data_IF_302161122590
#
_entry.id   IF_302161122590
#
_cell.length_a   1.000
_cell.length_b   1.000
_cell.length_c   1.000
_cell.angle_alpha   90.00
_cell.angle_beta   90.00
_cell.angle_gamma   90.00
#
_symmetry.space_group_name_H-M   'P 1'
#
loop_
_entity.id
_entity.type
_entity.pdbx_description
1 polymer ?
#
# COMPACT_ATOMS: atom_id res chain seq x y z
N UNK A 1 -13.24 20.02 -14.74
CA UNK A 1 -12.00 19.55 -14.84
C UNK A 1 -11.22 18.53 -15.56
N UNK A 2 -10.36 18.11 -16.37
CA UNK A 2 -9.60 16.69 -17.34
C UNK A 2 -8.72 16.00 -16.74
N UNK A 3 -8.73 15.49 -15.51
CA UNK A 3 -7.37 15.51 -14.87
C UNK A 3 -6.41 14.63 -15.55
N UNK A 4 -6.80 13.98 -17.09
CA UNK A 4 -6.11 13.38 -18.23
C UNK A 4 -4.81 14.94 -18.34
N UNK A 5 -5.41 15.97 -18.15
CA UNK A 5 -4.12 17.11 -18.78
C UNK A 5 -3.57 17.95 -17.66
N UNK A 6 -2.76 17.27 -16.75
CA UNK A 6 -1.74 16.86 -15.67
C UNK A 6 -0.85 17.20 -16.97
N UNK A 7 0.40 18.03 -16.72
CA UNK A 7 1.94 18.21 -17.12
C UNK A 7 2.42 17.03 -16.97
N UNK A 8 3.00 15.89 -18.30
CA UNK A 8 3.44 14.65 -18.08
C UNK A 8 4.30 14.98 -17.49
N UNK A 9 5.44 15.91 -17.15
CA UNK A 9 6.64 15.55 -15.92
C UNK A 9 6.27 15.66 -14.63
N UNK A 10 4.91 16.51 -14.40
CA UNK A 10 4.04 15.83 -12.70
C UNK A 10 4.28 14.72 -12.69
N UNK A 11 3.49 13.49 -13.81
CA UNK A 11 3.37 12.74 -13.33
C UNK A 11 4.38 11.36 -13.72
N UNK A 12 5.48 12.03 -14.76
CA UNK A 12 6.86 11.25 -14.43
C UNK A 12 7.28 11.13 -13.82
N UNK A 13 7.37 12.31 -12.90
CA UNK A 13 8.27 12.79 -11.31
C UNK A 13 7.45 11.70 -10.20
N UNK A 14 6.45 11.43 -9.99
CA UNK A 14 5.87 11.21 -9.09
C UNK A 14 6.06 9.46 -9.67
N UNK A 15 5.30 8.92 -10.48
CA UNK A 15 6.10 7.69 -11.20
C UNK A 15 7.14 7.41 -10.89
N UNK A 16 7.94 8.29 -10.92
CA UNK A 16 9.64 7.91 -9.85
C UNK A 16 9.49 7.66 -9.13
N UNK A 17 8.76 8.70 -8.03
CA UNK A 17 8.95 8.26 -6.43
C UNK A 17 8.43 6.84 -5.95
N UNK A 18 6.94 6.49 -6.94
CA UNK A 18 6.36 5.17 -6.37
C UNK A 18 7.40 4.37 -6.93
N UNK A 19 8.19 4.12 -7.86
CA UNK A 19 8.94 2.95 -8.66
C UNK A 19 10.21 2.93 -8.13
N UNK A 20 10.52 4.06 -7.10
CA UNK A 20 11.61 3.61 -6.12
C UNK A 20 11.09 3.13 -4.76
N UNK A 21 9.76 3.65 -4.23
CA UNK A 21 8.89 2.87 -3.48
C UNK A 21 8.61 1.70 -3.57
N UNK A 22 8.34 1.47 -4.59
CA UNK A 22 8.23 -0.37 -5.22
C UNK A 22 9.63 -0.77 -4.96
N UNK A 23 10.55 -0.37 -5.69
CA UNK A 23 12.17 -1.05 -5.67
C UNK A 23 12.52 -1.37 -4.06
N UNK A 24 12.26 -0.26 -3.22
CA UNK A 24 12.82 -0.40 -1.54
C UNK A 24 11.69 -1.53 -0.68
N UNK A 25 10.67 -1.11 -1.37
CA UNK A 25 9.10 -2.86 -0.31
C UNK A 25 10.00 -3.95 -0.87
N UNK A 26 10.13 -3.67 -2.23
CA UNK A 26 10.17 -5.42 -2.25
C UNK A 26 11.82 -5.74 -2.13
N UNK A 27 12.69 -5.25 -2.11
CA UNK A 27 13.85 -5.28 -2.29
C UNK A 27 13.95 -5.66 0.04
N UNK A 28 13.49 -5.11 0.15
CA UNK A 28 13.05 -5.54 1.96
C UNK A 28 12.54 -7.02 1.88
N UNK A 29 11.53 -7.48 1.35
CA UNK A 29 10.73 -8.01 1.22
C UNK A 29 11.89 -9.68 0.76
N UNK A 30 12.32 -9.96 0.06
CA UNK A 30 13.72 -11.24 -0.85
C UNK A 30 14.52 -11.07 0.40
N UNK A 31 15.10 -10.08 1.25
CA UNK A 31 16.29 -10.04 2.42
C UNK A 31 15.64 -10.55 3.31
N UNK A 32 14.27 -10.03 3.80
CA UNK A 32 13.78 -10.79 4.91
C UNK A 32 12.65 -11.15 4.90
N UNK A 33 12.14 -12.65 3.96
CA UNK A 33 10.76 -12.66 3.64
C UNK A 33 9.38 -12.64 5.19
N UNK A 34 10.12 -12.88 5.97
CA UNK A 34 9.50 -12.98 7.26
C UNK A 34 9.31 -11.49 8.09
N UNK A 35 9.50 -10.38 6.54
CA UNK A 35 9.57 -8.88 7.54
C UNK A 35 7.73 -8.95 7.62
N UNK A 36 7.33 -8.09 8.61
CA UNK A 36 6.40 -7.98 9.28
C UNK A 36 5.83 -6.60 8.31
N UNK A 37 3.98 -6.87 7.58
CA UNK A 37 3.25 -6.12 6.60
C UNK A 37 3.74 -4.21 7.16
N UNK A 38 3.31 -4.27 8.58
CA UNK A 38 3.87 -2.52 9.11
C UNK A 38 4.89 -2.07 8.43
N UNK A 39 6.29 -2.98 8.55
CA UNK A 39 7.60 -2.72 8.58
C UNK A 39 7.75 -2.38 6.98
N UNK A 40 7.03 -3.31 5.85
CA UNK A 40 6.69 -2.95 4.38
C UNK A 40 6.14 -1.33 4.22
N UNK A 41 5.15 -1.18 4.64
CA UNK A 41 4.12 0.04 4.85
C UNK A 41 5.12 1.64 5.38
N UNK A 42 6.37 1.02 6.71
CA UNK A 42 6.66 1.97 7.03
C UNK A 42 7.70 2.55 5.84
N UNK A 43 8.60 1.42 5.28
CA UNK A 43 9.52 1.44 4.60
C UNK A 43 9.11 1.90 3.10
N UNK A 44 7.66 1.87 2.70
CA UNK A 44 6.78 2.85 1.95
C UNK A 44 6.46 4.17 2.06
N UNK A 45 6.60 4.51 3.37
CA UNK A 45 6.24 5.47 3.47
C UNK A 45 7.35 6.48 4.07
N UNK A 46 8.78 5.64 4.51
CA UNK A 46 9.81 6.46 4.80
C UNK A 46 10.27 6.93 3.53
N UNK A 47 10.82 6.14 2.43
CA UNK A 47 10.84 5.95 1.04
C UNK A 47 10.21 7.64 0.32
N UNK A 48 8.78 7.56 0.70
CA UNK A 48 8.31 9.20 -0.06
C UNK A 48 8.64 10.36 0.65
N UNK A 49 9.19 10.35 1.82
CA UNK A 49 9.47 11.31 2.83
C UNK A 49 10.99 11.95 2.73
N UNK A 50 11.77 11.07 1.55
CA UNK A 50 13.07 11.32 0.95
C UNK A 50 12.65 12.68 -0.18
N UNK A 51 11.11 12.43 -0.87
CA UNK A 51 10.87 13.58 -1.52
C UNK A 51 10.14 14.51 -0.87
N UNK A 52 10.23 15.11 -0.29
CA UNK A 52 9.05 15.86 0.87
C UNK A 52 8.97 17.58 0.35
N UNK A 53 10.70 17.42 -0.07
CA UNK A 53 10.95 19.15 -0.25
C UNK A 53 10.13 19.19 -1.63
N UNK A 54 9.64 20.40 -1.84
CA UNK A 54 8.77 20.89 -2.60
C UNK A 54 10.10 20.91 -4.16
N UNK A 55 9.49 20.60 -5.31
CA UNK A 55 10.06 20.44 -6.63
C UNK A 55 9.31 21.02 -8.03
N UNK A 56 10.10 22.37 -8.50
CA UNK A 56 9.74 23.04 -9.90
C UNK A 56 9.87 22.52 -10.56
N UNK A 57 9.45 21.70 -11.50
CA UNK A 57 9.25 21.31 -12.61
C UNK A 57 9.11 21.92 -14.07
N UNK A 58 9.94 21.22 -15.17
CA UNK A 58 9.88 21.56 -16.29
C UNK A 58 8.94 22.62 -16.90
N UNK A 59 7.01 22.35 -16.39
CA UNK A 59 6.01 22.61 -17.00
C UNK A 59 5.70 24.10 -16.21
N UNK A 60 6.97 24.48 -15.10
CA UNK A 60 6.38 25.24 -14.36
C UNK A 60 5.74 24.89 -13.16
N UNK A 61 5.06 23.74 -12.81
CA UNK A 61 4.42 23.47 -11.91
C UNK A 61 5.58 23.26 -10.55
N UNK A 62 4.47 23.25 -9.61
CA UNK A 62 5.59 22.86 -7.91
C UNK A 62 4.78 21.60 -7.66
N UNK A 63 5.15 20.76 -7.78
CA UNK A 63 5.32 19.27 -6.65
C UNK A 63 5.74 18.88 -5.28
N UNK A 64 4.54 19.10 -4.20
CA UNK A 64 4.95 18.42 -3.10
C UNK A 64 4.54 17.02 -2.87
N UNK A 65 5.26 16.30 -2.30
CA UNK A 65 4.47 15.15 -1.30
C UNK A 65 4.54 14.89 0.30
N UNK A 66 4.03 15.04 1.11
CA UNK A 66 3.81 15.48 2.74
C UNK A 66 3.48 13.78 2.94
N UNK A 67 4.09 13.49 4.09
CA UNK A 67 3.52 12.06 5.39
C UNK A 67 3.12 12.75 6.54
N UNK A 68 1.69 12.25 6.42
CA UNK A 68 1.77 12.48 8.20
C UNK A 68 1.07 11.14 8.38
N UNK A 69 2.01 10.77 9.60
CA UNK A 69 1.81 9.63 10.65
C UNK A 69 0.44 10.01 11.35
N UNK A 70 -0.35 9.51 11.11
CA UNK A 70 -1.52 9.54 12.13
C UNK A 70 -1.73 8.31 13.09
N UNK A 71 -1.15 7.23 13.24
CA UNK A 71 -0.58 6.54 14.52
C UNK A 71 -1.78 5.85 14.04
N UNK A 72 -1.71 4.53 14.22
CA UNK A 72 -2.53 3.20 14.15
C UNK A 72 -3.01 3.08 15.78
N UNK A 73 -3.10 3.80 16.32
CA UNK A 73 -3.46 3.79 17.47
C UNK A 73 -5.01 3.68 18.13
N UNK A 74 -6.14 3.53 17.38
CA UNK A 74 -7.29 2.86 17.02
C UNK A 74 -7.99 3.23 15.72
N UNK A 75 -9.34 1.79 16.04
CA UNK A 75 -9.67 1.58 14.61
C UNK A 75 -11.25 1.93 14.45
N UNK A 76 -11.66 2.33 13.37
CA UNK A 76 -12.84 2.68 13.05
C UNK A 76 -14.38 1.27 13.61
N UNK A 77 -14.85 1.64 14.50
CA UNK A 77 -15.69 0.91 15.28
C UNK A 77 -14.80 -0.60 15.42
N UNK A 78 -13.94 -0.20 15.81
CA UNK A 78 -12.44 -1.19 15.71
C UNK A 78 -11.88 -2.07 14.63
N UNK A 79 -12.05 -1.63 13.34
CA UNK A 79 -10.86 -1.85 12.66
C UNK A 79 -10.37 -0.90 11.78
N UNK A 80 -9.49 -0.86 11.20
CA UNK A 80 -8.34 0.06 9.97
C UNK A 80 -9.29 -0.55 9.01
N UNK A 81 -9.39 0.84 8.46
CA UNK A 81 -10.14 0.54 6.95
C UNK A 81 -8.77 0.70 5.55
N UNK A 82 -7.66 1.77 6.14
CA UNK A 82 -7.09 1.22 4.77
C UNK A 82 -5.85 1.50 5.18
N UNK A 83 -4.34 1.13 5.42
CA UNK A 83 -2.69 1.08 6.24
C UNK A 83 -2.23 2.50 5.32
N UNK A 84 -2.71 2.71 4.02
CA UNK A 84 -1.96 4.19 3.74
C UNK A 84 -3.02 4.55 2.88
N UNK A 85 -3.31 6.58 3.51
CA UNK A 85 -4.06 7.12 2.64
C UNK A 85 -3.34 7.64 1.13
N UNK A 86 -3.69 8.12 0.31
CA UNK A 86 -3.16 9.22 -0.67
C UNK A 86 -4.19 10.50 -1.17
N UNK A 87 -3.46 11.51 -0.57
CA UNK A 87 -4.53 12.85 -0.79
C UNK A 87 -4.05 13.63 -2.01
N UNK A 88 -4.55 13.93 -2.89
CA UNK A 88 -3.93 15.03 -4.11
C UNK A 88 -4.88 15.56 -3.88
N UNK A 89 -4.10 17.09 -4.34
CA UNK A 89 -4.81 18.43 -3.87
C UNK A 89 -3.71 19.20 -5.04
N UNK A 90 -4.81 19.96 -6.26
CA UNK A 90 -4.67 20.07 -6.99
C UNK A 90 -4.99 22.14 -6.82
N UNK A 91 -4.10 22.82 -7.27
CA UNK A 91 -4.20 24.72 -6.93
C UNK A 91 -3.47 25.14 -8.18
N UNK A 92 -4.27 26.32 -8.00
CA UNK A 92 -3.35 27.30 -9.33
C UNK A 92 -3.63 28.63 -8.54
N UNK A 93 -2.58 29.34 -8.28
CA UNK A 93 -2.32 30.56 -8.14
C UNK A 93 -3.17 30.46 -6.64
N UNK A 94 -2.51 29.52 -5.93
CA UNK A 94 -3.44 29.28 -4.48
C UNK A 94 -4.76 28.90 -4.16
N UNK A 95 -5.60 29.43 -5.25
CA UNK A 95 -6.67 28.66 -5.51
C UNK A 95 -6.72 27.16 -5.75
N UNK A 96 -7.38 26.56 -4.57
CA UNK A 96 -7.43 24.93 -4.85
C UNK A 96 -9.07 24.30 -5.61
N UNK A 97 -8.09 23.75 -6.89
CA UNK A 97 -9.10 23.68 -8.12
C UNK A 97 -9.77 21.95 -7.57
N UNK A 98 -9.32 21.46 -7.21
CA UNK A 98 -9.73 19.69 -7.19
C UNK A 98 -8.87 19.11 -5.66
N UNK A 99 -9.71 18.15 -5.56
CA UNK A 99 -9.19 17.21 -4.18
C UNK A 99 -9.72 15.97 -4.35
N UNK A 100 -8.93 14.92 -4.19
CA UNK A 100 -9.28 13.48 -4.19
C UNK A 100 -8.16 12.55 -3.36
N UNK A 101 -8.96 11.56 -3.08
CA UNK A 101 -8.47 10.35 -1.96
C UNK A 101 -8.38 9.07 -2.73
N UNK A 102 -7.21 8.53 -2.48
CA UNK A 102 -7.24 6.80 -2.94
C UNK A 102 -6.47 6.74 -1.95
N UNK A 103 -7.18 5.21 -1.24
CA UNK A 103 -6.94 4.70 -0.20
C UNK A 103 -6.34 3.49 -0.12
N UNK A 104 -5.56 2.54 0.23
CA UNK A 104 -4.83 1.44 0.60
C UNK A 104 -4.57 0.52 1.91
N UNK A 105 -5.17 -0.44 1.51
CA UNK A 105 -5.12 -1.73 2.53
C UNK A 105 -4.04 -2.36 1.86
N UNK A 106 -2.58 -2.46 2.99
CA UNK A 106 -1.55 -3.00 2.48
C UNK A 106 -1.73 -4.62 2.96
N UNK A 107 -1.43 -5.28 1.94
CA UNK A 107 -1.19 -7.25 2.37
C UNK A 107 0.28 -7.86 1.67
N UNK A 108 1.10 -8.50 2.55
CA UNK A 108 2.26 -9.38 2.30
C UNK A 108 1.67 -10.81 1.66
N UNK A 109 2.44 -11.27 0.85
CA UNK A 109 2.72 -12.45 0.37
C UNK A 109 3.02 -13.34 1.21
N UNK A 110 2.65 -14.93 1.60
CA UNK A 110 3.23 -15.63 2.43
C UNK A 110 3.97 -16.65 1.81
N UNK A 111 5.00 -16.86 2.23
CA UNK A 111 5.71 -18.30 1.53
C UNK A 111 5.10 -19.55 2.22
N UNK A 112 5.33 -20.43 1.12
CA UNK A 112 4.80 -21.68 1.04
C UNK A 112 4.65 -22.42 2.17
N UNK A 113 5.85 -22.16 2.66
CA UNK A 113 6.20 -22.98 3.90
C UNK A 113 5.73 -22.38 5.45
N UNK A 114 4.81 -21.02 5.08
CA UNK A 114 4.10 -20.63 6.46
C UNK A 114 4.49 -20.25 7.20
N UNK A 115 6.36 -20.15 7.28
CA UNK A 115 7.35 -20.09 8.42
C UNK A 115 7.30 -18.62 8.56
N UNK A 116 6.24 -18.06 9.24
CA UNK A 116 5.98 -16.41 9.37
C UNK A 116 6.03 -16.27 10.92
N UNK A 117 7.21 -15.43 11.29
CA UNK A 117 6.39 -14.81 12.49
C UNK A 117 6.00 -13.63 12.67
N UNK A 118 4.52 -14.34 12.53
CA UNK A 118 3.29 -13.69 13.35
C UNK A 118 3.60 -12.64 14.74
N UNK A 119 2.52 -11.45 15.23
CA UNK A 119 3.03 -11.37 16.31
C UNK A 119 2.17 -11.93 17.38
N UNK A 120 3.10 -12.58 18.37
CA UNK A 120 2.62 -12.77 19.48
C UNK A 120 1.84 -12.00 20.21
N UNK A 121 0.86 -12.20 20.24
CA UNK A 121 -0.72 -11.24 21.50
C UNK A 121 0.23 -11.05 22.76
N UNK A 122 0.93 -12.02 23.19
CA UNK A 122 1.48 -12.08 24.49
C UNK A 122 2.94 -10.70 24.64
N UNK A 123 3.25 -11.24 23.37
CA UNK A 123 4.86 -10.37 23.51
C UNK A 123 4.16 -8.58 23.20
N UNK A 124 3.02 -8.51 22.23
CA UNK A 124 2.79 -7.04 22.27
C UNK A 124 2.23 -6.64 22.92
N UNK A 125 1.97 -7.66 24.69
CA UNK A 125 1.05 -6.92 25.61
C UNK A 125 2.42 -7.00 26.70
N UNK A 126 3.11 -8.01 26.47
CA UNK A 126 4.24 -7.75 27.23
C UNK A 126 5.28 -6.21 27.30
N UNK A 127 5.20 -5.92 25.84
CA UNK A 127 5.69 -4.97 25.37
C UNK A 127 7.45 -5.02 25.24
N UNK A 128 7.99 -3.88 26.10
CA UNK A 128 9.67 -3.85 25.56
C UNK A 128 10.34 -4.64 26.68
N UNK A 129 9.28 -5.37 27.48
CA UNK A 129 10.20 -6.54 27.96
C UNK A 129 10.54 -8.18 27.05
N UNK A 130 9.91 -8.18 26.13
CA UNK A 130 10.68 -9.20 25.39
C UNK A 130 11.98 -9.06 24.76
N UNK A 131 12.29 -7.50 25.04
CA UNK A 131 13.33 -7.26 24.01
C UNK A 131 14.75 -7.02 25.61
N UNK A 132 14.44 -7.00 26.86
CA UNK A 132 14.52 -7.72 28.35
C UNK A 132 15.50 -8.99 28.27
N UNK A 133 13.94 -9.59 28.55
CA UNK A 133 14.34 -11.31 28.33
C UNK A 133 14.64 -11.79 27.14
N UNK A 134 15.84 -12.32 26.84
CA UNK A 134 15.66 -13.16 25.69
C UNK A 134 15.09 -13.98 26.17
N UNK A 135 14.19 -14.49 24.82
CA UNK A 135 13.17 -15.25 24.41
C UNK A 135 13.84 -16.52 24.54
N UNK A 136 13.42 -17.78 24.67
CA UNK A 136 14.17 -19.28 24.59
C UNK A 136 14.59 -19.55 23.18
N UNK A 137 13.63 -18.73 22.02
CA UNK A 137 14.43 -18.73 20.88
C UNK A 137 15.73 -19.02 20.24
N UNK A 138 16.08 -19.37 20.62
CA UNK A 138 18.42 -19.99 19.68
C UNK A 138 18.23 -19.31 18.55
N UNK A 139 18.96 -18.08 18.24
CA UNK A 139 19.02 -18.02 16.74
C UNK A 139 19.63 -19.01 16.21
N UNK A 140 20.04 -20.01 16.68
CA UNK A 140 20.47 -21.17 15.64
C UNK A 140 19.29 -22.01 14.69
N UNK A 141 18.02 -21.87 15.78
CA UNK A 141 16.60 -22.24 15.08
C UNK A 141 16.40 -21.32 13.80
N UNK A 142 17.16 -20.56 13.37
CA UNK A 142 16.75 -19.71 11.65
C UNK A 142 17.64 -20.13 11.00
N UNK A 143 18.49 -20.82 11.16
CA UNK A 143 19.33 -21.63 10.38
C UNK A 143 18.84 -22.59 9.32
N UNK A 144 19.44 -22.43 8.23
CA UNK A 144 18.48 -22.99 6.96
C UNK A 144 17.24 -22.97 6.62
N UNK A 145 16.51 -21.91 6.83
CA UNK A 145 15.18 -21.77 6.68
C UNK A 145 15.20 -21.36 4.82
N UNK A 146 14.61 -21.84 4.24
CA UNK A 146 14.17 -21.89 2.82
C UNK A 146 12.51 -21.44 2.87
N UNK A 147 13.09 -20.20 1.91
CA UNK A 147 11.80 -19.54 1.98
C UNK A 147 11.31 -19.72 0.08
N UNK A 148 10.12 -19.97 -0.10
CA UNK A 148 9.47 -20.14 -1.15
C UNK A 148 8.24 -19.88 -2.12
N UNK A 149 8.37 -18.55 -2.72
CA UNK A 149 6.90 -17.72 -2.90
C UNK A 149 6.94 -18.16 -4.74
N UNK A 150 5.78 -19.22 -4.65
CA UNK A 150 5.04 -19.75 -6.24
C UNK A 150 3.74 -18.88 -5.97
N UNK A 151 3.68 -19.55 -7.59
CA UNK A 151 2.17 -18.92 -7.87
C UNK A 151 0.89 -19.54 -7.00
N UNK A 152 1.33 -20.36 -6.13
CA UNK A 152 0.20 -20.98 -5.18
C UNK A 152 0.01 -19.59 -3.77
N UNK A 153 0.93 -19.23 -3.94
CA UNK A 153 1.32 -18.43 -2.43
C UNK A 153 0.39 -17.51 -2.17
N UNK A 154 0.04 -17.13 -0.77
CA UNK A 154 -1.27 -16.92 -0.38
C UNK A 154 -1.32 -15.76 0.34
N UNK A 155 -2.31 -14.70 0.69
CA UNK A 155 -2.37 -13.25 0.81
C UNK A 155 -3.05 -13.99 2.40
N UNK A 156 -2.36 -14.90 3.58
CA UNK A 156 -3.25 -15.19 4.57
C UNK A 156 -3.94 -14.59 5.61
N UNK A 157 -3.09 -13.10 5.34
CA UNK A 157 -3.71 -11.99 6.34
C UNK A 157 -5.16 -11.73 5.45
N UNK A 158 -5.58 -11.70 4.37
CA UNK A 158 -6.86 -11.92 4.42
C UNK A 158 -7.39 -12.98 4.31
N UNK A 159 -8.90 -12.89 5.03
CA UNK A 159 -9.30 -14.38 5.38
C UNK A 159 -10.66 -14.84 4.18
N UNK A 160 -11.24 -15.55 4.96
CA UNK A 160 -12.65 -16.53 4.50
C UNK A 160 -13.61 -16.80 4.84
N UNK A 161 -14.65 -16.01 5.31
CA UNK A 161 -15.28 -14.34 5.44
C UNK A 161 -13.91 -13.54 5.56
N UNK A 162 -14.23 -12.64 4.98
CA UNK A 162 -12.96 -11.41 5.62
C UNK A 162 -14.19 -10.50 6.74
N UNK A 163 -14.32 -10.29 7.42
CA UNK A 163 -14.73 -8.58 7.88
C UNK A 163 -14.18 -7.52 7.52
N UNK A 164 -12.83 -7.49 7.05
CA UNK A 164 -12.15 -6.23 6.43
C UNK A 164 -12.72 -5.60 5.32
N UNK A 165 -12.62 -7.04 4.44
CA UNK A 165 -13.76 -6.86 3.01
C UNK A 165 -14.89 -6.44 2.78
N UNK A 166 -15.56 -6.70 4.24
CA UNK A 166 -17.01 -6.68 4.33
C UNK A 166 -16.85 -5.21 4.76
N UNK A 167 -16.56 -4.66 5.04
CA UNK A 167 -16.12 -3.32 5.77
C UNK A 167 -16.23 -2.00 4.64
N UNK A 168 -15.24 -2.66 4.37
CA UNK A 168 -14.52 -1.97 2.74
C UNK A 168 -15.75 -1.54 1.38
N UNK A 169 -16.34 -2.71 1.12
CA UNK A 169 -17.71 -3.14 0.86
C UNK A 169 -18.68 -2.33 1.46
N UNK A 170 -19.00 -2.15 2.64
CA UNK A 170 -19.79 -1.26 3.35
C UNK A 170 -19.57 0.85 3.28
N UNK A 171 -18.22 0.62 2.74
CA UNK A 171 -18.02 2.14 2.74
C UNK A 171 -17.96 2.76 0.86
N UNK A 172 -17.48 1.58 0.12
CA UNK A 172 -17.96 1.96 -1.04
C UNK A 172 -19.34 2.17 -1.17
N UNK A 173 -19.92 1.37 -0.42
CA UNK A 173 -21.49 1.76 -0.70
C UNK A 173 -22.11 3.28 -0.46
N UNK A 174 -21.48 4.10 0.61
CA UNK A 174 -21.55 5.36 0.90
C UNK A 174 -20.59 6.32 0.51
N UNK A 175 -19.62 5.51 -0.53
CA UNK A 175 -18.42 6.63 -1.09
C UNK A 175 -17.84 6.34 -2.14
N UNK A 176 -18.37 5.78 -3.22
CA UNK A 176 -17.95 4.88 -4.17
C UNK A 176 -16.70 4.12 -4.10
N UNK A 177 -16.12 3.84 -4.93
CA UNK A 177 -14.52 2.83 -5.20
C UNK A 177 -13.46 3.60 -4.61
N UNK A 178 -12.72 3.69 -3.60
CA UNK A 178 -12.19 4.48 -2.65
C UNK A 178 -10.70 3.67 -2.74
N UNK A 179 -11.23 2.21 -1.89
CA UNK A 179 -10.21 1.51 -1.44
C UNK A 179 -9.35 0.41 -2.40
N UNK A 180 -8.20 0.35 -2.47
CA UNK A 180 -7.72 -0.63 -2.74
C UNK A 180 -6.85 -1.63 -2.05
N UNK A 181 -6.25 -2.86 -2.39
CA UNK A 181 -5.24 -3.63 -2.08
C UNK A 181 -4.05 -2.84 -2.79
N UNK A 182 -3.11 -3.16 -2.01
CA UNK A 182 -1.72 -2.89 -2.37
C UNK A 182 -0.96 -4.15 -1.64
N UNK A 183 -0.53 -4.97 -2.52
CA UNK A 183 -0.12 -6.74 -2.33
C UNK A 183 1.20 -6.05 -2.73
N UNK A 184 1.98 -6.89 -1.42
CA UNK A 184 3.66 -6.50 -1.53
C UNK A 184 4.16 -8.27 -1.84
N UNK A 185 4.72 -8.39 -2.91
CA UNK A 185 5.31 -9.42 -3.96
C UNK A 185 6.93 -9.21 -3.58
N UNK A 186 7.95 -10.75 -3.50
CA UNK A 186 9.08 -10.65 -4.10
C UNK A 186 9.23 -9.99 -5.91
N UNK A 187 10.55 -10.00 -5.87
CA UNK A 187 10.70 -9.42 -6.91
C UNK A 187 10.26 -10.02 -8.68
N UNK A 188 10.30 -11.51 -7.81
CA UNK A 188 9.44 -11.84 -9.41
C UNK A 188 8.64 -13.84 -8.80
N UNK A 189 7.97 -14.26 -9.48
CA UNK A 189 7.60 -15.41 -8.99
C UNK A 189 7.66 -16.60 -10.32
N UNK A 190 7.87 -17.58 -9.61
CA UNK A 190 8.57 -17.93 -8.18
C UNK A 190 10.01 -17.39 -7.74
N UNK A 191 10.26 -17.48 -6.79
CA UNK A 191 11.08 -16.86 -5.80
C UNK A 191 11.79 -17.99 -4.72
N UNK A 192 12.82 -18.05 -4.67
CA UNK A 192 12.94 -18.47 -3.31
C UNK A 192 14.01 -17.64 -2.99
N UNK A 193 14.49 -17.78 -1.27
CA UNK A 193 15.69 -17.63 -0.73
C UNK A 193 16.19 -18.32 0.15
N UNK A 194 17.25 -18.66 1.42
CA UNK A 194 17.93 -18.89 2.32
C UNK A 194 18.58 -18.14 3.40
N UNK A 195 17.68 -18.25 4.77
CA UNK A 195 18.09 -17.81 5.82
C UNK A 195 19.26 -18.06 6.49
N UNK A 196 20.43 -18.14 6.91
CA UNK A 196 21.04 -16.73 7.21
C UNK A 196 21.41 -16.46 5.43
N UNK A 197 20.95 -14.89 5.12
CA UNK A 197 21.41 -15.03 3.46
C UNK A 197 23.03 -14.44 3.51
N UNK A 198 23.49 -14.90 2.75
CA UNK A 198 25.04 -14.74 2.48
C UNK A 198 25.22 -13.40 1.85
N UNK A 199 24.48 -13.22 1.01
CA UNK A 199 24.96 -12.01 -0.39
C UNK A 199 23.10 -10.77 0.34
N UNK A 200 23.30 -10.02 0.44
CA UNK A 200 22.74 -8.76 0.16
C UNK A 200 21.72 -8.53 -1.82
N UNK A 201 20.73 -8.56 -1.49
CA UNK A 201 19.69 -8.60 -2.86
C UNK A 201 19.46 -7.09 -3.33
N UNK A 202 19.87 -6.80 -4.31
CA UNK A 202 19.68 -5.68 -4.71
C UNK A 202 18.58 -5.31 -5.51
N UNK A 203 17.12 -4.60 -5.84
CA UNK A 203 15.47 -5.17 -6.34
C UNK A 203 16.01 -3.15 -7.13
N UNK A 204 15.40 -3.24 -8.21
CA UNK A 204 15.75 -2.64 -9.39
C UNK A 204 14.58 -2.51 -10.32
N UNK A 205 13.23 -2.08 -10.76
CA UNK A 205 12.22 -2.36 -11.59
C UNK A 205 11.56 -4.42 -11.16
N UNK A 206 11.24 -4.54 -10.15
CA UNK A 206 10.70 -5.69 -10.33
C UNK A 206 9.92 -6.44 -11.01
N UNK A 207 9.83 -7.04 -11.49
CA UNK A 207 8.87 -8.05 -12.33
C UNK A 207 7.53 -7.82 -11.94
N UNK A 208 7.60 -8.85 -10.76
CA UNK A 208 6.24 -8.43 -9.64
C UNK A 208 6.28 -7.28 -9.02
N UNK A 209 7.15 -7.45 -7.86
CA UNK A 209 6.72 -6.08 -6.78
C UNK A 209 5.20 -6.01 -6.39
N UNK A 210 5.40 -4.28 -5.67
CA UNK A 210 4.32 -4.08 -5.61
C UNK A 210 3.24 -3.88 -6.50
N UNK A 211 2.07 -4.21 -5.70
CA UNK A 211 0.74 -4.12 -6.71
C UNK A 211 -0.15 -3.86 -6.23
N UNK A 212 -1.26 -2.98 -6.92
CA UNK A 212 -2.50 -2.35 -6.64
C UNK A 212 -4.02 -3.09 -6.96
N UNK A 213 -4.48 -3.59 -6.59
CA UNK A 213 -6.05 -4.58 -7.09
C UNK A 213 -6.44 -3.68 -6.13
N UNK A 214 -8.33 -3.68 -7.12
CA UNK A 214 -9.69 -3.47 -6.80
C UNK A 214 -10.13 -4.39 -5.29
N UNK A 215 -10.79 -4.24 -4.15
CA UNK A 215 -11.48 -4.93 -3.41
C UNK A 215 -12.25 -5.83 -4.08
N UNK A 216 -12.87 -5.85 -5.32
CA UNK A 216 -14.27 -6.59 -5.98
C UNK A 216 -13.25 -7.94 -6.47
N UNK A 217 -12.15 -7.44 -6.81
CA UNK A 217 -11.20 -8.10 -7.63
C UNK A 217 -10.56 -9.76 -6.06
N UNK A 218 -10.29 -9.13 -5.11
CA UNK A 218 -10.10 -9.77 -4.35
C UNK A 218 -10.96 -10.97 -3.55
N UNK A 219 -12.34 -9.98 -3.63
CA UNK A 219 -13.91 -10.87 -3.40
C UNK A 219 -13.75 -12.14 -4.48
N UNK A 220 -14.01 -11.97 -6.06
CA UNK A 220 -13.86 -12.71 -6.76
C UNK A 220 -12.81 -13.74 -6.60
N UNK A 221 -11.35 -13.96 -6.06
CA UNK A 221 -10.04 -14.33 -6.04
C UNK A 221 -10.81 -15.12 -4.70
N UNK A 222 -11.43 -15.20 -3.60
CA UNK A 222 -11.91 -15.72 -2.06
C UNK A 222 -12.81 -16.94 -3.22
N UNK A 223 -13.70 -16.31 -4.28
CA UNK A 223 -14.82 -17.08 -4.25
C UNK A 223 -14.47 -18.59 -4.92
N UNK A 224 -13.05 -18.05 -5.85
CA UNK A 224 -12.23 -18.74 -6.71
C UNK A 224 -11.88 -20.37 -6.02
N UNK A 225 -11.20 -19.87 -4.64
CA UNK A 225 -10.41 -21.11 -3.96
C UNK A 225 -11.97 -21.62 -2.90
N UNK A 226 -12.61 -22.07 -3.58
CA UNK A 226 -13.59 -23.16 -2.93
C UNK A 226 -13.66 -23.87 -1.59
N UNK A 227 -12.38 -23.47 -0.89
CA UNK A 227 -12.19 -24.23 0.24
C UNK A 227 -11.36 -23.85 1.39
N UNK A 228 -12.36 -23.64 2.58
CA UNK A 228 -11.46 -23.33 3.92
C UNK A 228 -10.94 -22.05 4.45
N UNK A 229 -10.88 -21.65 5.44
CA UNK A 229 -10.62 -20.10 5.83
C UNK A 229 -9.15 -19.59 6.14
N UNK A 230 -8.61 -19.87 4.40
CA UNK A 230 -7.23 -19.41 3.72
C UNK A 230 -7.99 -18.54 3.06
N UNK A 231 -6.67 -17.01 2.85
CA UNK A 231 -6.72 -16.32 1.94
C UNK A 231 -6.39 -16.67 0.37
N UNK A 232 -6.68 -15.51 -0.32
CA UNK A 232 -6.61 -16.02 -1.88
C UNK A 232 -5.54 -15.99 -2.50
N UNK A 233 -5.03 -16.70 -3.11
CA UNK A 233 -3.38 -16.71 -3.68
C UNK A 233 -2.90 -16.15 -5.13
N UNK A 234 -2.06 -15.66 -5.13
CA UNK A 234 -1.52 -14.96 -6.14
C UNK A 234 -1.92 -15.33 -7.37
N UNK A 235 -1.95 -16.63 -7.78
CA UNK A 235 -2.58 -16.75 -8.99
C UNK A 235 -4.13 -16.17 -9.08
N UNK A 236 -4.95 -16.73 -8.48
CA UNK A 236 -6.07 -16.38 -8.20
C UNK A 236 -6.65 -14.99 -8.19
N UNK A 237 -5.46 -13.82 -7.67
CA UNK A 237 -5.53 -12.63 -7.90
C UNK A 237 -5.28 -12.14 -9.44
N UNK A 238 -4.17 -12.66 -9.53
CA UNK A 238 -3.67 -12.42 -11.30
C UNK A 238 -4.89 -12.59 -11.90
N UNK A 239 -5.52 -13.57 -11.87
CA UNK A 239 -6.60 -14.27 -12.45
C UNK A 239 -7.95 -13.55 -12.73
N UNK A 240 -8.44 -12.99 -11.14
CA UNK A 240 -10.03 -11.94 -11.23
C UNK A 240 -9.07 -10.31 -11.63
N UNK A 241 -7.89 -10.29 -11.53
CA UNK A 241 -7.92 -8.38 -11.37
C UNK A 241 -7.49 -8.66 -13.38
N UNK A 242 -6.74 -9.54 -13.82
CA UNK A 242 -6.60 -9.32 -15.42
C UNK A 242 -5.64 -8.24 -15.71
N UNK A 243 -5.78 -7.00 -16.26
CA UNK A 243 -5.41 -5.81 -16.52
C UNK A 243 -5.03 -5.17 -15.76
N UNK A 244 -6.39 -5.49 -14.09
CA UNK A 244 -6.22 -3.89 -13.48
C UNK A 244 -5.47 -4.88 -12.33
N UNK A 245 -3.68 -5.45 -12.46
CA UNK A 245 -3.13 -5.76 -11.80
C UNK A 245 -1.86 -4.94 -12.15
N UNK A 246 -2.03 -3.58 -11.29
CA UNK A 246 -1.38 -2.63 -11.51
C UNK A 246 0.10 -2.73 -10.97
N UNK A 247 0.84 -2.29 -11.75
CA UNK A 247 2.19 -1.68 -10.79
C UNK A 247 2.27 -0.71 -9.57
N UNK A 248 2.34 -0.14 -8.51
CA UNK A 248 2.10 0.30 -7.66
C UNK A 248 2.27 1.98 -8.26
N UNK A 249 3.62 2.24 -8.84
CA UNK A 249 4.08 3.18 -9.83
C UNK A 249 2.80 4.13 -10.32
N UNK A 250 2.21 3.13 -11.34
CA UNK A 250 1.25 3.25 -12.16
C UNK A 250 -0.13 3.36 -11.84
N UNK A 251 -0.75 2.65 -10.76
CA UNK A 251 -1.66 2.87 -10.14
C UNK A 251 -1.79 4.36 -9.15
N UNK A 252 -0.46 4.89 -8.91
CA UNK A 252 -0.48 6.10 -8.61
C UNK A 252 -0.37 7.36 -9.15
N UNK A 253 0.03 7.40 -10.39
CA UNK A 253 1.07 8.34 -11.12
C UNK A 253 -0.37 8.39 -12.33
N UNK A 254 -0.58 7.47 -12.77
CA UNK A 254 -1.57 7.10 -13.82
C UNK A 254 -2.59 6.76 -14.19
N UNK A 255 -3.47 6.45 -12.72
CA UNK A 255 -4.48 6.26 -12.48
C UNK A 255 -4.84 7.05 -11.42
N UNK A 256 -4.50 7.27 -10.28
CA UNK A 256 -4.97 8.57 -9.27
C UNK A 256 -5.04 9.65 -9.69
N UNK A 257 -3.66 10.09 -9.91
CA UNK A 257 -3.40 11.45 -10.72
C UNK A 257 -4.61 11.77 -11.09
N UNK A 258 -4.36 10.87 -12.27
CA UNK A 258 -5.16 10.94 -13.96
C UNK A 258 -6.69 11.23 -13.27
N UNK A 259 -7.34 10.89 -12.12
CA UNK A 259 -8.78 10.33 -11.56
C UNK A 259 -9.36 9.19 -12.21
N UNK A 260 -8.69 8.34 -13.24
CA UNK A 260 -9.29 7.43 -13.21
C UNK A 260 -9.59 6.49 -12.14
N UNK A 261 -9.21 6.33 -11.11
CA UNK A 261 -9.52 5.52 -10.06
C UNK A 261 -9.34 6.68 -8.43
N UNK A 262 -10.14 6.19 -7.32
CA UNK A 262 -10.07 7.03 -6.46
C UNK A 262 -11.31 7.98 -6.28
N UNK A 263 -11.73 8.27 -5.18
CA UNK A 263 -13.15 9.63 -4.96
C UNK A 263 -12.38 11.11 -5.07
N UNK A 264 -12.76 11.80 -6.39
CA UNK A 264 -13.45 13.68 -5.65
C UNK A 264 -13.53 13.45 -4.80
N UNK A 265 -13.36 15.04 -4.41
CA UNK A 265 -14.37 15.14 -2.74
C UNK A 265 -14.30 16.78 -2.58
N UNK A 266 -15.31 16.99 -1.92
CA UNK A 266 -15.54 18.80 -1.88
C UNK A 266 -15.90 18.91 -0.70
N UNK A 267 -16.35 20.16 -0.27
CA UNK A 267 -17.21 20.46 0.51
C UNK A 267 -18.62 19.57 1.29
N UNK A 268 -19.09 19.34 0.56
CA UNK A 268 -20.03 18.50 0.56
C UNK A 268 -20.10 16.95 1.45
N UNK A 269 -18.71 16.23 1.07
CA UNK A 269 -18.16 15.25 1.99
C UNK A 269 -16.99 15.41 2.78
N UNK A 270 -17.09 17.06 3.61
CA UNK A 270 -16.24 17.51 4.45
C UNK A 270 -16.81 16.54 5.61
N UNK A 271 -17.81 16.15 6.41
CA UNK A 271 -18.27 15.23 7.03
C UNK A 271 -17.54 13.55 7.09
N UNK A 272 -17.75 13.11 6.08
CA UNK A 272 -16.72 11.84 5.67
C UNK A 272 -15.39 12.16 5.70
N UNK A 273 -14.56 13.36 5.08
CA UNK A 273 -13.12 13.23 5.21
C UNK A 273 -12.71 13.99 6.79
N UNK A 274 -13.25 14.09 7.50
CA UNK A 274 -13.46 14.39 8.71
C UNK A 274 -13.19 13.25 9.72
N UNK A 275 -13.76 12.19 9.09
CA UNK A 275 -14.39 10.77 10.10
C UNK A 275 -13.11 9.85 9.45
N UNK A 276 -12.24 10.24 8.03
CA UNK A 276 -11.67 9.13 7.66
C UNK A 276 -10.02 9.95 8.06
N UNK A 277 -9.88 11.19 7.78
CA UNK A 277 -8.56 11.48 7.84
C UNK A 277 -8.07 12.79 8.95
N UNK A 278 -9.46 13.67 9.48
CA UNK A 278 -8.74 14.63 10.59
C UNK A 278 -9.23 14.15 11.64
N UNK A 279 -9.38 12.86 12.04
CA UNK A 279 -9.15 12.36 13.47
C UNK A 279 -7.87 11.99 13.51
N UNK A 280 -7.96 12.30 14.70
CA UNK A 280 -6.18 11.64 15.18
C UNK A 280 -6.47 10.19 15.93
N UNK A 281 -7.49 9.41 15.38
CA UNK A 281 -8.08 8.41 15.63
C UNK A 281 -8.72 7.70 14.70
N UNK A 282 -8.19 7.96 13.35
CA UNK A 282 -8.87 7.78 11.79
C UNK A 282 -8.05 6.21 12.05
N UNK A 283 -9.45 5.78 10.78
CA UNK A 283 -9.19 4.51 10.47
C UNK A 283 -7.96 3.75 9.41
N UNK A 284 -7.06 5.26 9.47
CA UNK A 284 -5.80 5.50 8.42
C UNK A 284 -4.48 5.60 9.34
N UNK A 285 -3.73 4.30 8.96
CA UNK A 285 -1.99 4.31 9.43
C UNK A 285 -1.44 5.18 9.21
N UNK A 286 -1.44 5.85 8.04
CA UNK A 286 -0.85 6.93 7.16
C UNK A 286 -1.45 7.62 6.05
N UNK A 287 -0.93 8.85 5.95
CA UNK A 287 -1.41 9.73 4.67
C UNK A 287 -0.32 10.56 3.93
N UNK A 288 -0.15 9.98 2.55
CA UNK A 288 0.41 10.67 1.85
C UNK A 288 -0.22 11.89 1.22
N UNK A 289 0.30 13.50 1.13
CA UNK A 289 -0.67 14.44 0.68
C UNK A 289 0.15 14.57 -0.71
N UNK A 290 -0.27 14.35 -1.87
CA UNK A 290 0.56 15.22 -3.24
C UNK A 290 0.18 16.18 -3.46
N UNK A 291 0.73 17.65 -3.13
CA UNK A 291 0.17 18.92 -3.29
C UNK A 291 0.61 19.34 -5.09
N UNK A 292 -0.19 19.50 -5.66
CA UNK A 292 0.11 20.30 -7.38
C UNK A 292 -0.05 21.28 -7.74
N UNK A 293 0.78 22.23 -7.54
CA UNK A 293 0.25 23.90 -7.91
C UNK A 293 0.65 24.24 -9.33
N UNK A 294 0.03 24.24 -10.04
CA UNK A 294 -0.10 24.44 -11.42
C UNK A 294 0.45 26.06 -12.06
N UNK A 295 0.97 26.39 -12.56
CA UNK A 295 1.47 27.67 -13.44
C UNK A 295 0.26 28.01 -14.07
N UNK A 296 0.46 29.42 -14.53
CA UNK A 296 -0.85 30.45 -15.21
C UNK A 296 -0.63 30.15 -16.90
N UNK A 297 -1.31 30.12 -17.17
CA UNK A 297 -2.42 29.67 -18.82
C UNK A 297 -1.79 28.58 -19.06
N UNK A 298 -1.88 27.21 -18.55
CA UNK A 298 -2.30 25.85 -18.48
C UNK A 298 -3.18 26.00 -18.95
N UNK A 299 -3.88 25.47 -20.39
CA UNK A 299 -5.35 24.81 -20.58
C UNK A 299 -5.68 23.50 -20.46
N UNK A 300 -6.40 23.20 -19.08
CA UNK A 300 -6.97 22.14 -19.01
C UNK A 300 -8.30 22.05 -18.76
#
# INVERSE_FOLDING_TARGET
MDWEALPEDVVDWVRMIMRACNDEVTERLVNQPNIREPSLDDAFINNVSRFAAPKALPSGAIVMLEVHNIGGLRQFRKWELADIAFVVHVSMFGKPLEQKIGLLQSKRLYPENYDVDEDDPISFRLGLNGLIEPHSGNSLSKLKRKYEFLPSSRYNAIQNPDEQLERINEFHDQFDEAVFYLLYNPSIIPFETTLPATTFQHVSMPLEGARVVRSMSIEQALKLESSGSKGPSISSIKKTSGTEYWRLEHWVADLLLRCKVGRRYDASDAELIDRLVYRRSGPIGAAIRVNIDLPEGIEI
#
